data_IF_017098402159
#
_entry.id   IF_017098402159
#
_cell.length_a   1.000
_cell.length_b   1.000
_cell.length_c   1.000
_cell.angle_alpha   90.00
_cell.angle_beta   90.00
_cell.angle_gamma   90.00
#
_symmetry.space_group_name_H-M   'P 1'
#
loop_
_entity.id
_entity.type
_entity.pdbx_description
1 polymer ?
#
# COMPACT_ATOMS: atom_id res chain seq x y z
N UNK A 1 -8.85 -21.94 -15.17
CA UNK A 1 -7.92 -20.32 -16.03
C UNK A 1 -7.39 -19.67 -14.66
N UNK A 2 -5.85 -20.13 -14.96
CA UNK A 2 -4.88 -19.67 -13.90
C UNK A 2 -4.05 -18.08 -14.62
N UNK A 3 -3.64 -17.43 -13.43
CA UNK A 3 -3.63 -16.31 -13.48
C UNK A 3 -2.16 -16.05 -13.08
N UNK A 4 -0.97 -15.63 -13.47
CA UNK A 4 0.26 -16.01 -12.59
C UNK A 4 0.46 -14.05 -12.60
N UNK A 5 1.16 -13.82 -11.61
CA UNK A 5 1.38 -12.06 -11.12
C UNK A 5 2.91 -11.85 -10.80
N UNK A 6 3.24 -11.27 -11.26
CA UNK A 6 5.19 -11.28 -11.42
C UNK A 6 5.61 -9.68 -10.29
N UNK A 7 5.85 -10.33 -9.02
CA UNK A 7 5.81 -9.07 -8.20
C UNK A 7 4.64 -8.94 -6.68
N UNK A 8 5.06 -9.17 -5.33
CA UNK A 8 4.65 -9.62 -4.27
C UNK A 8 4.25 -7.78 -3.77
N UNK A 9 4.59 -7.02 -4.63
CA UNK A 9 4.24 -5.71 -3.98
C UNK A 9 2.90 -5.05 -3.97
N UNK A 10 2.47 -4.37 -3.30
CA UNK A 10 1.36 -3.99 -3.08
C UNK A 10 0.51 -4.44 -3.87
N UNK A 11 0.62 -3.85 -5.33
CA UNK A 11 0.35 -3.77 -6.65
C UNK A 11 -0.28 -5.38 -6.88
N UNK A 12 0.97 -5.84 -6.50
CA UNK A 12 0.70 -7.55 -7.05
C UNK A 12 -0.07 -7.97 -5.92
N UNK A 13 -0.57 -7.71 -4.96
CA UNK A 13 -1.21 -8.69 -4.05
C UNK A 13 -2.69 -7.83 -4.05
N UNK A 14 -2.49 -6.60 -4.02
CA UNK A 14 -3.84 -6.16 -4.46
C UNK A 14 -4.35 -6.65 -5.15
N UNK A 15 -3.79 -7.05 -6.68
CA UNK A 15 -4.51 -7.55 -7.89
C UNK A 15 -4.87 -8.94 -7.72
N UNK A 16 -4.16 -10.01 -7.09
CA UNK A 16 -4.43 -11.16 -6.50
C UNK A 16 -5.43 -11.34 -5.58
N UNK A 17 -5.37 -10.72 -4.66
CA UNK A 17 -6.58 -10.35 -3.75
C UNK A 17 -7.94 -10.19 -4.48
N UNK A 18 -7.88 -8.51 -5.24
CA UNK A 18 -9.25 -8.41 -6.17
C UNK A 18 -9.66 -9.44 -7.36
N UNK A 19 -8.74 -10.39 -8.05
CA UNK A 19 -9.21 -11.61 -9.02
C UNK A 19 -9.51 -12.37 -8.10
N UNK A 20 -9.30 -13.02 -6.51
CA UNK A 20 -9.65 -13.63 -5.96
C UNK A 20 -11.78 -13.47 -5.41
N UNK A 21 -11.43 -12.26 -4.84
CA UNK A 21 -12.67 -11.67 -4.63
C UNK A 21 -13.79 -11.55 -5.88
N UNK A 22 -13.25 -11.49 -6.69
CA UNK A 22 -14.38 -11.41 -7.91
C UNK A 22 -14.72 -12.74 -8.39
N UNK A 23 -13.51 -13.54 -8.57
CA UNK A 23 -13.78 -15.23 -8.67
C UNK A 23 -13.18 -15.49 -8.34
N UNK A 24 -13.76 -16.47 -7.29
CA UNK A 24 -12.26 -17.77 -6.10
C UNK A 24 -12.46 -18.66 -6.81
N UNK A 25 -12.76 -18.93 -7.73
CA UNK A 25 -12.13 -20.15 -8.91
C UNK A 25 -11.16 -19.78 -9.71
N UNK A 26 -10.39 -18.86 -10.16
CA UNK A 26 -9.18 -18.21 -10.60
C UNK A 26 -8.15 -18.97 -9.56
N UNK A 27 -7.26 -19.67 -10.64
CA UNK A 27 -6.07 -20.15 -9.58
C UNK A 27 -4.96 -18.64 -9.93
N UNK A 28 -4.52 -18.39 -8.62
CA UNK A 28 -3.68 -17.20 -9.06
C UNK A 28 -2.55 -17.58 -8.36
N UNK A 29 -1.26 -17.20 -9.08
CA UNK A 29 -0.21 -17.55 -8.25
C UNK A 29 0.59 -16.26 -8.65
N UNK A 30 1.17 -15.67 -7.03
CA UNK A 30 2.22 -14.68 -6.86
C UNK A 30 3.39 -15.20 -6.89
N UNK A 31 4.62 -14.15 -7.81
CA UNK A 31 5.81 -14.75 -7.55
C UNK A 31 6.82 -13.80 -7.32
N UNK A 32 7.51 -13.95 -6.25
CA UNK A 32 8.25 -12.86 -5.71
C UNK A 32 9.96 -13.59 -5.88
N UNK A 33 10.95 -12.27 -6.43
CA UNK A 33 12.17 -12.70 -6.42
C UNK A 33 13.05 -13.09 -5.00
N UNK A 34 12.77 -12.38 -3.72
CA UNK A 34 12.96 -12.14 -2.48
C UNK A 34 12.13 -13.79 -1.87
N UNK A 35 12.78 -13.60 -0.79
CA UNK A 35 13.05 -15.33 -0.28
C UNK A 35 11.48 -15.09 0.64
N UNK A 36 11.10 -14.13 1.07
CA UNK A 36 10.05 -13.74 1.66
C UNK A 36 8.80 -12.66 1.54
N UNK A 37 7.89 -12.75 0.90
CA UNK A 37 7.01 -11.70 1.40
C UNK A 37 7.11 -10.27 2.27
N UNK A 38 7.23 -8.80 1.64
CA UNK A 38 7.35 -8.25 2.55
C UNK A 38 9.00 -7.81 2.73
N UNK A 39 10.06 -8.47 2.40
CA UNK A 39 11.48 -8.50 2.24
C UNK A 39 11.45 -7.18 1.59
N UNK A 40 12.01 -5.90 2.32
CA UNK A 40 12.28 -4.50 2.05
C UNK A 40 13.34 -4.10 2.23
N UNK A 41 14.52 -4.53 1.33
CA UNK A 41 15.89 -4.42 1.20
C UNK A 41 16.06 -2.74 0.65
N UNK A 42 14.53 -1.93 0.07
CA UNK A 42 14.97 -1.11 -0.77
C UNK A 42 13.77 0.14 -0.07
N UNK A 43 13.47 0.02 1.28
CA UNK A 43 12.49 0.54 2.01
C UNK A 43 13.09 2.26 2.26
N UNK A 44 14.45 2.78 1.45
CA UNK A 44 14.34 4.57 1.75
C UNK A 44 14.19 4.72 0.10
N UNK A 45 13.86 4.17 -0.79
CA UNK A 45 13.36 5.10 -1.89
C UNK A 45 11.98 5.65 -2.43
N UNK A 46 11.45 5.25 -1.43
CA UNK A 46 9.75 5.68 -0.99
C UNK A 46 9.72 6.70 -0.27
N UNK A 47 8.68 7.71 -0.35
CA UNK A 47 8.06 8.31 0.71
C UNK A 47 7.19 7.56 1.94
N UNK A 48 6.94 6.21 1.35
CA UNK A 48 5.37 5.35 2.27
C UNK A 48 4.31 6.38 2.06
N UNK A 49 3.73 7.31 1.74
CA UNK A 49 2.82 8.24 2.23
C UNK A 49 1.74 7.28 0.97
N UNK A 50 0.31 7.27 1.95
CA UNK A 50 -0.55 6.48 1.29
C UNK A 50 -1.81 7.20 1.75
N UNK A 51 -2.47 7.38 0.81
CA UNK A 51 -4.19 7.92 1.29
C UNK A 51 -5.03 6.84 1.17
N UNK A 52 -5.89 6.86 2.09
CA UNK A 52 -7.52 6.09 1.84
C UNK A 52 -8.66 6.68 1.43
N UNK A 53 -8.36 6.91 0.48
CA UNK A 53 -9.62 7.61 -0.67
C UNK A 53 -10.57 7.02 -1.48
N UNK A 54 -11.73 6.79 -1.85
CA UNK A 54 -12.32 6.38 -2.34
C UNK A 54 -12.48 4.87 -2.51
N UNK A 55 -11.70 4.43 -3.67
CA UNK A 55 -11.48 2.58 -3.84
C UNK A 55 -10.24 2.05 -3.03
N UNK A 56 -9.47 3.19 -2.52
CA UNK A 56 -8.48 2.20 -1.74
C UNK A 56 -9.27 2.29 -0.05
N UNK A 57 -10.28 2.08 -0.21
CA UNK A 57 -10.20 2.27 1.47
C UNK A 57 -10.64 0.43 2.12
N UNK A 58 -10.27 -0.19 1.15
CA UNK A 58 -10.24 -1.54 1.87
C UNK A 58 -8.91 -2.02 1.97
N UNK A 59 -7.84 -1.20 1.15
CA UNK A 59 -6.90 -0.96 1.52
C UNK A 59 -6.25 -0.37 2.73
N UNK A 60 -7.03 -0.52 3.78
CA UNK A 60 -6.74 0.72 4.77
C UNK A 60 -5.95 -0.01 6.00
N UNK A 61 -4.44 0.42 5.66
CA UNK A 61 -3.81 -0.13 6.74
C UNK A 61 -3.72 -0.20 8.38
N UNK A 62 -3.73 -0.80 9.02
CA UNK A 62 -3.92 -1.29 9.97
C UNK A 62 -2.54 -1.59 11.30
N UNK A 63 -3.00 -1.48 12.35
CA UNK A 63 -1.59 -1.64 13.84
C UNK A 63 -0.30 -1.65 13.53
N UNK A 64 0.50 -2.76 12.85
CA UNK A 64 1.84 -2.51 12.77
C UNK A 64 2.55 -1.56 11.22
N UNK A 65 1.40 -2.06 10.22
CA UNK A 65 1.46 -1.01 8.98
C UNK A 65 1.63 0.07 9.05
N UNK A 66 0.74 0.88 10.04
CA UNK A 66 0.88 2.35 10.09
C UNK A 66 1.97 2.40 10.81
N UNK A 67 3.03 3.24 10.21
CA UNK A 67 4.19 3.84 10.94
C UNK A 67 3.74 5.56 11.58
N UNK A 68 3.37 5.98 10.77
CA UNK A 68 2.92 7.41 11.44
C UNK A 68 1.48 7.91 10.68
N UNK A 69 0.60 9.08 11.02
CA UNK A 69 -0.02 9.54 10.43
C UNK A 69 0.49 10.69 9.86
N UNK A 70 -0.71 11.07 8.92
CA UNK A 70 -0.08 12.41 7.91
C UNK A 70 -1.52 13.09 8.43
N UNK A 71 -1.31 14.20 9.45
CA UNK A 71 -2.42 14.92 9.61
C UNK A 71 -2.52 16.39 9.00
N UNK A 72 -1.48 16.79 8.28
CA UNK A 72 -0.92 17.78 7.84
C UNK A 72 0.34 18.01 6.65
N UNK A 73 -0.44 18.73 5.49
CA UNK A 73 0.69 18.95 4.67
C UNK A 73 0.97 20.17 3.98
N UNK A 74 2.51 20.58 4.30
CA UNK A 74 2.98 21.82 3.92
C UNK A 74 3.00 21.84 2.67
N UNK A 75 2.34 22.70 1.55
CA UNK A 75 2.59 22.63 -0.11
C UNK A 75 3.09 23.66 -0.50
N UNK A 76 4.37 23.88 -1.06
CA UNK A 76 5.05 25.17 -1.08
C UNK A 76 4.79 24.94 -2.89
N UNK A 77 4.70 26.18 -3.60
CA UNK A 77 4.53 26.25 -5.09
C UNK A 77 5.03 27.44 -5.77
N UNK A 78 6.41 27.12 -5.87
CA UNK A 78 7.38 28.95 -5.83
C UNK A 78 7.28 29.52 -5.10
N UNK A 79 6.58 30.54 -5.01
CA UNK A 79 6.24 31.87 -3.55
C UNK A 79 4.92 31.78 -2.84
N UNK A 80 4.08 30.47 -3.46
CA UNK A 80 3.08 30.17 -2.98
C UNK A 80 2.85 29.59 -1.61
N UNK A 81 2.18 29.42 -0.76
CA UNK A 81 2.58 28.42 0.35
C UNK A 81 0.91 28.36 0.85
N UNK A 82 0.59 26.63 1.27
CA UNK A 82 -0.09 26.50 1.63
C UNK A 82 -0.23 25.55 2.78
N UNK A 83 -1.15 25.28 3.33
CA UNK A 83 -1.22 24.31 4.68
C UNK A 83 -2.58 23.87 4.59
N UNK A 84 -2.60 22.45 4.24
CA UNK A 84 -3.59 21.87 3.90
C UNK A 84 -3.72 20.80 5.54
N UNK A 85 -4.50 20.50 6.38
CA UNK A 85 -4.91 19.98 7.41
C UNK A 85 -5.84 18.80 6.86
N UNK A 86 -5.94 17.70 7.59
CA UNK A 86 -6.46 15.85 6.78
C UNK A 86 -6.79 15.42 8.12
N UNK A 87 -8.16 14.94 7.78
CA UNK A 87 -8.52 13.95 9.23
C UNK A 87 -7.83 12.65 9.78
N UNK A 88 -7.97 12.73 10.50
CA UNK A 88 -7.19 11.54 10.89
C UNK A 88 -7.64 10.07 10.58
N UNK A 89 -6.77 9.05 10.51
CA UNK A 89 -7.44 8.29 9.80
C UNK A 89 -7.31 7.91 8.19
N UNK A 90 -7.23 9.16 7.31
CA UNK A 90 -7.28 9.02 5.95
C UNK A 90 -5.67 9.10 5.59
N UNK A 91 -4.89 9.65 5.84
CA UNK A 91 -2.80 9.49 5.47
C UNK A 91 -2.20 8.84 6.05
N UNK A 92 -1.45 8.08 5.56
CA UNK A 92 -0.74 6.87 6.15
C UNK A 92 0.98 7.51 5.73
N UNK A 93 1.78 7.24 6.76
CA UNK A 93 3.25 6.72 6.23
C UNK A 93 3.27 5.48 6.90
N UNK A 94 3.10 4.52 5.96
CA UNK A 94 3.38 2.78 6.04
C UNK A 94 4.76 2.74 6.33
N UNK A 95 4.55 1.71 7.32
CA UNK A 95 5.89 0.50 7.25
C UNK A 95 5.47 -0.61 6.33
N UNK A 96 6.16 -0.16 5.14
CA UNK A 96 5.86 -0.64 3.89
C UNK A 96 5.78 -2.34 4.33
N UNK A 97 6.73 -2.85 4.84
CA UNK A 97 7.05 -4.32 4.99
C UNK A 97 6.04 -5.03 5.51
N UNK A 98 5.24 -4.64 6.64
CA UNK A 98 4.10 -4.85 7.27
C UNK A 98 2.85 -4.93 6.54
N UNK A 99 2.71 -3.62 5.98
CA UNK A 99 1.89 -3.19 5.04
C UNK A 99 1.52 -4.43 4.18
N UNK A 100 2.73 -5.13 3.69
CA UNK A 100 2.78 -5.83 2.04
C UNK A 100 2.63 -7.09 2.36
N UNK A 101 2.70 -7.44 4.20
CA UNK A 101 2.38 -8.06 4.92
C UNK A 101 1.06 -8.59 5.19
N UNK A 102 0.32 -7.29 5.45
CA UNK A 102 -1.10 -7.22 5.79
C UNK A 102 -2.09 -7.95 4.78
N UNK A 103 -0.95 -7.58 3.32
CA UNK A 103 -2.16 -8.19 1.77
C UNK A 103 -1.89 -9.16 1.39
N UNK A 104 -1.19 -10.25 2.33
CA UNK A 104 -0.87 -11.62 1.82
C UNK A 104 -1.66 -12.73 2.57
#
# INVERSE_FOLDING_TARGET
MKVDIIGAGPGGLSTATSIKNHNPNIEVVVHEKYKDIGYNHEGRRCGEAHSVEREWKQWKPTGKSIFNRILTADIRIGKRHYVSEQPPDVIFILNRQEFICQLA
#
